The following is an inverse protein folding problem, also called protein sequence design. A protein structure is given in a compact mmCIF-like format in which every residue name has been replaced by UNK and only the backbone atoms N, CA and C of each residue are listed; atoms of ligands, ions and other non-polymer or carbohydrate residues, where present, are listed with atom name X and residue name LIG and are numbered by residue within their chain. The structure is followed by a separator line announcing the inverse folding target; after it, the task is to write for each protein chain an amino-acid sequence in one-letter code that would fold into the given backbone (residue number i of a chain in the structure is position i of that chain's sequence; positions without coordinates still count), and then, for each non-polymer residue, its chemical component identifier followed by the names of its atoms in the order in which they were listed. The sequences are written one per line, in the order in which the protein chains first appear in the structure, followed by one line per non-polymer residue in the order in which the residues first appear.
data_IF_792162074751
#
_entry.id   IF_792162074751
#
_cell.length_a   1.000
_cell.length_b   1.000
_cell.length_c   1.000
_cell.angle_alpha   90.00
_cell.angle_beta   90.00
_cell.angle_gamma   90.00
#
_symmetry.space_group_name_H-M   'P 1'
#
loop_
_entity.id
_entity.type
_entity.pdbx_description
1 polymer ?
#
# COMPACT_ATOMS: atom_id res chain seq x y z
N UNK A 1 2.98 13.03 20.56
CA UNK A 1 3.82 13.02 21.14
C UNK A 1 4.65 12.30 21.66
N UNK A 2 5.18 11.51 21.52
CA UNK A 2 6.05 10.38 22.70
C UNK A 2 6.73 10.70 23.37
N UNK A 3 6.80 9.93 24.68
CA UNK A 3 7.65 11.24 25.40
C UNK A 3 9.18 10.81 25.26
N UNK A 4 9.58 11.63 26.19
CA UNK A 4 11.27 11.71 26.00
C UNK A 4 11.95 10.82 26.29
N UNK A 5 11.95 9.60 27.30
CA UNK A 5 12.43 8.96 27.69
C UNK A 5 12.76 7.88 26.38
N UNK A 6 11.32 7.79 25.54
CA UNK A 6 10.91 6.53 24.81
C UNK A 6 11.93 6.99 23.82
N UNK A 7 11.91 8.07 22.96
CA UNK A 7 13.00 8.69 22.29
C UNK A 7 14.49 8.32 22.18
N UNK A 8 15.05 8.10 23.66
CA UNK A 8 16.38 8.23 23.88
C UNK A 8 16.50 6.65 23.68
N UNK A 9 15.45 5.99 24.04
CA UNK A 9 15.92 4.10 24.18
C UNK A 9 15.48 4.26 22.61
N UNK A 10 14.65 4.31 21.94
CA UNK A 10 14.65 4.13 20.64
C UNK A 10 16.08 3.92 19.58
N UNK A 11 16.98 4.46 19.45
CA UNK A 11 18.47 4.93 19.35
C UNK A 11 18.86 3.65 20.02
N UNK A 12 18.91 2.88 20.91
CA UNK A 12 19.63 1.59 21.58
C UNK A 12 18.89 0.57 20.94
N UNK A 13 17.52 0.46 20.52
CA UNK A 13 16.57 -0.84 20.12
C UNK A 13 17.13 -0.96 18.88
N UNK A 14 17.47 -2.56 18.70
CA UNK A 14 17.82 -3.22 17.59
C UNK A 14 16.97 -4.15 17.20
N UNK A 15 16.55 -4.89 15.95
CA UNK A 15 15.68 -4.93 15.08
C UNK A 15 15.06 -6.62 16.08
N UNK A 16 16.74 -7.21 16.51
CA UNK A 16 16.55 -8.36 17.07
C UNK A 16 15.52 -8.29 18.29
N UNK A 17 15.60 -7.14 19.29
CA UNK A 17 14.86 -6.57 20.33
C UNK A 17 13.29 -6.73 19.97
N UNK A 18 12.35 -6.48 18.62
CA UNK A 18 11.48 -6.21 18.27
C UNK A 18 10.79 -7.87 17.90
N UNK A 19 9.59 -8.07 18.15
CA UNK A 19 8.65 -8.80 18.04
C UNK A 19 8.85 -9.76 16.50
N UNK A 20 9.13 -10.81 15.86
CA UNK A 20 9.18 -11.16 14.71
C UNK A 20 8.04 -9.84 13.51
N UNK A 21 6.83 -10.41 13.95
CA UNK A 21 5.71 -9.20 13.13
C UNK A 21 5.97 -8.28 13.35
N UNK A 22 6.82 -7.45 13.87
CA UNK A 22 7.71 -6.04 13.68
C UNK A 22 8.48 -5.80 13.63
N UNK A 23 9.64 -7.15 12.98
CA UNK A 23 10.72 -7.49 12.67
C UNK A 23 10.79 -6.96 10.62
N UNK A 24 9.71 -7.28 10.19
CA UNK A 24 9.61 -7.34 8.94
C UNK A 24 8.99 -5.61 8.74
N UNK A 25 7.99 -5.08 9.95
CA UNK A 25 7.60 -4.11 9.43
C UNK A 25 9.30 -2.81 9.73
N UNK A 26 9.50 -3.20 10.50
CA UNK A 26 11.28 -2.24 10.85
C UNK A 26 11.93 -2.45 9.76
N UNK A 27 12.03 -3.20 9.38
CA UNK A 27 13.27 -3.60 8.08
C UNK A 27 12.50 -1.90 6.50
N UNK A 28 11.30 -2.77 6.59
CA UNK A 28 10.53 -1.88 5.49
C UNK A 28 10.34 -0.43 6.30
N UNK A 29 10.16 0.27 6.82
CA UNK A 29 9.53 1.83 7.48
C UNK A 29 11.03 2.61 8.80
N UNK A 30 11.97 1.33 9.47
CA UNK A 30 12.78 1.81 10.19
C UNK A 30 12.07 1.39 11.63
N UNK A 31 13.16 1.26 13.03
CA UNK A 31 12.27 0.59 14.03
C UNK A 31 11.60 2.24 14.62
N UNK A 32 12.27 3.37 14.47
CA UNK A 32 11.41 4.13 15.04
C UNK A 32 9.74 4.44 14.68
N UNK A 33 9.80 4.05 13.09
CA UNK A 33 8.43 3.90 12.75
C UNK A 33 7.56 2.66 13.41
N UNK A 34 8.13 1.98 13.33
CA UNK A 34 7.63 0.57 14.10
C UNK A 34 7.08 0.73 15.23
N UNK A 35 7.79 0.97 16.29
CA UNK A 35 7.77 1.85 17.41
C UNK A 35 6.29 2.50 17.61
N UNK A 36 6.37 3.67 16.53
CA UNK A 36 5.15 4.33 16.16
C UNK A 36 4.06 3.76 15.83
N UNK A 37 3.68 2.61 14.92
CA UNK A 37 2.94 1.70 14.62
C UNK A 37 2.55 1.17 16.00
N UNK A 38 3.23 0.57 16.96
CA UNK A 38 2.89 -0.23 18.35
C UNK A 38 2.24 1.08 19.40
N UNK A 39 1.88 2.50 19.22
CA UNK A 39 1.69 2.95 19.92
C UNK A 39 -0.17 2.97 19.11
N UNK A 40 -0.38 2.62 17.78
CA UNK A 40 -1.67 2.93 17.40
C UNK A 40 -2.28 1.59 17.36
N UNK A 41 -1.71 0.41 17.05
CA UNK A 41 -1.82 -1.13 17.19
C UNK A 41 -1.94 -1.98 17.94
N UNK A 42 -1.04 -1.75 18.77
CA UNK A 42 -0.17 -2.54 19.65
C UNK A 42 -1.28 -3.04 20.49
N UNK A 43 -1.36 -4.42 21.01
CA UNK A 43 -2.34 -4.83 21.52
C UNK A 43 -4.13 -5.33 21.41
N UNK A 44 -4.10 -4.98 19.94
CA UNK A 44 -5.20 -5.12 19.06
C UNK A 44 -4.17 -6.64 18.04
N UNK A 45 -5.67 -7.09 17.83
CA UNK A 45 -5.07 -8.35 16.38
C UNK A 45 -5.49 -7.52 15.31
N UNK A 46 -4.78 -6.73 14.33
CA UNK A 46 -5.22 -5.99 13.42
C UNK A 46 -5.08 -7.16 11.85
N UNK A 47 -6.18 -7.23 11.19
CA UNK A 47 -6.10 -7.32 10.11
C UNK A 47 -5.55 -6.44 8.80
N UNK A 48 -4.70 -7.04 8.13
CA UNK A 48 -3.87 -5.88 7.12
C UNK A 48 -4.80 -5.95 5.74
N UNK A 49 -5.52 -5.53 5.29
CA UNK A 49 -6.06 -6.22 3.84
C UNK A 49 -5.63 -5.66 3.12
N UNK A 50 -4.89 -6.51 1.80
CA UNK A 50 -4.15 -6.44 0.80
C UNK A 50 -4.79 -5.05 -0.23
N UNK A 51 -4.35 -3.61 -0.06
CA UNK A 51 -4.14 -1.99 -0.64
C UNK A 51 -4.59 -2.35 -2.50
N UNK A 52 -3.87 -3.16 -2.56
CA UNK A 52 -4.44 -3.78 -4.60
C UNK A 52 -4.95 -2.83 -5.30
N UNK A 53 -6.49 -3.17 -4.06
CA UNK A 53 -7.94 -2.95 -5.49
C UNK A 53 -7.71 -1.66 -4.94
N UNK A 54 -7.03 -0.82 -4.11
CA UNK A 54 -7.48 0.56 -3.66
C UNK A 54 -6.42 1.10 -5.04
N UNK A 55 -5.14 0.60 -4.66
CA UNK A 55 -4.00 1.27 -5.68
C UNK A 55 -4.15 1.02 -7.38
N UNK A 56 -4.75 -0.45 -7.53
CA UNK A 56 -5.62 -0.12 -9.24
C UNK A 56 -7.07 0.53 -9.29
N UNK A 57 -7.67 0.58 -8.21
CA UNK A 57 -8.53 2.14 -8.65
C UNK A 57 -7.88 3.30 -9.09
N UNK A 58 -6.92 3.97 -8.02
CA UNK A 58 -6.31 5.13 -7.94
C UNK A 58 -5.30 5.09 -9.39
N UNK A 59 -4.61 4.05 -9.75
CA UNK A 59 -4.03 3.91 -11.01
C UNK A 59 -4.89 4.33 -12.34
N UNK A 60 -6.15 3.30 -12.42
CA UNK A 60 -7.42 3.72 -13.05
C UNK A 60 -7.68 5.39 -13.49
N UNK A 61 -8.07 5.57 -12.12
CA UNK A 61 -8.53 7.15 -12.20
C UNK A 61 -7.37 8.08 -12.62
N UNK A 62 -5.91 8.05 -12.22
CA UNK A 62 -4.68 8.75 -12.87
C UNK A 62 -5.32 8.21 -14.40
N UNK A 63 -4.96 7.74 -14.71
CA UNK A 63 -4.58 6.55 -16.64
C UNK A 63 -5.88 7.89 -17.16
N UNK A 64 -7.26 7.36 -16.59
CA UNK A 64 -8.04 8.46 -17.19
C UNK A 64 -8.01 10.26 -17.34
N UNK A 65 -7.14 10.95 -16.08
CA UNK A 65 -7.02 11.83 -16.04
C UNK A 65 -5.73 12.59 -17.24
N UNK A 66 -4.97 11.89 -16.94
CA UNK A 66 -3.28 12.24 -17.51
C UNK A 66 -4.03 11.91 -19.32
N UNK A 67 -5.00 11.21 -19.62
CA UNK A 67 -5.52 10.86 -21.14
C UNK A 67 -5.59 11.76 -21.86
N UNK A 68 -4.81 12.08 -23.35
CA UNK A 68 -4.94 13.42 -23.76
C UNK A 68 -5.77 12.90 -25.35
N UNK A 69 -6.12 12.07 -25.44
CA UNK A 69 -6.81 10.99 -26.55
C UNK A 69 -6.05 10.36 -27.63
N UNK A 70 -4.71 10.45 -27.54
CA UNK A 70 -3.77 9.14 -28.39
C UNK A 70 -2.53 8.76 -27.72
N UNK A 71 -2.54 9.47 -26.29
CA UNK A 71 -1.29 8.54 -25.77
C UNK A 71 -1.05 7.26 -24.98
N UNK A 72 -2.34 6.50 -25.53
CA UNK A 72 -2.09 5.03 -24.63
C UNK A 72 -0.82 4.40 -24.71
N UNK A 73 0.24 4.23 -25.71
CA UNK A 73 1.37 3.42 -25.45
C UNK A 73 2.47 4.21 -24.27
N UNK A 74 1.93 5.34 -23.99
CA UNK A 74 2.83 6.33 -22.96
C UNK A 74 2.65 5.75 -21.80
N UNK A 75 0.97 6.15 -21.77
CA UNK A 75 0.34 5.19 -20.50
C UNK A 75 0.65 4.16 -20.10
N UNK A 76 0.87 3.04 -21.22
CA UNK A 76 0.80 1.76 -21.42
C UNK A 76 2.41 1.36 -20.71
N UNK A 77 3.05 2.32 -20.67
CA UNK A 77 4.37 2.39 -20.37
C UNK A 77 4.84 2.58 -19.31
N UNK A 78 3.82 4.02 -18.58
CA UNK A 78 4.23 4.51 -17.44
C UNK A 78 3.96 3.68 -16.03
N UNK A 79 2.55 2.99 -16.86
CA UNK A 79 1.77 2.31 -15.65
C UNK A 79 2.34 0.52 -15.93
N UNK A 80 3.08 -0.20 -16.22
CA UNK A 80 3.29 -0.93 -16.97
C UNK A 80 2.17 -2.15 -17.51
N UNK A 81 1.24 -1.28 -18.03
CA UNK A 81 0.29 -1.73 -18.55
C UNK A 81 -0.01 -2.15 -20.20
N UNK A 82 -0.50 -2.72 -20.78
CA UNK A 82 -1.02 -3.24 -22.29
C UNK A 82 -1.59 -1.88 -22.71
N UNK A 83 -1.35 -1.56 -23.76
CA UNK A 83 -2.13 -0.72 -24.25
C UNK A 83 -3.27 -0.97 -24.10
N UNK A 84 -4.03 -2.09 -24.62
CA UNK A 84 -5.30 -2.66 -24.82
C UNK A 84 -5.85 -1.95 -23.23
N UNK A 85 -5.19 -2.36 -22.22
CA UNK A 85 -5.62 -2.30 -20.93
C UNK A 85 -5.69 -1.19 -20.64
N UNK A 86 -5.29 -0.20 -21.41
CA UNK A 86 -5.22 1.28 -20.87
C UNK A 86 -6.56 1.79 -21.85
N UNK A 87 -7.03 1.46 -22.93
CA UNK A 87 -7.74 1.68 -24.08
C UNK A 87 -8.96 1.31 -22.96
N UNK A 88 -9.12 -0.13 -22.67
CA UNK A 88 -10.17 -0.83 -21.74
C UNK A 88 -10.64 0.28 -20.54
N UNK A 89 -9.39 0.97 -19.62
CA UNK A 89 -9.62 1.56 -18.32
C UNK A 89 -10.41 2.88 -18.98
N UNK A 90 -10.11 3.78 -19.97
CA UNK A 90 -10.20 4.97 -20.62
C UNK A 90 -11.79 4.90 -21.25
N UNK A 91 -11.88 3.62 -22.16
CA UNK A 91 -13.27 3.22 -22.34
C UNK A 91 -14.51 3.10 -21.34
N UNK A 92 -13.96 2.92 -19.94
CA UNK A 92 -14.82 2.23 -19.01
C UNK A 92 -15.40 1.35 -18.74
N UNK A 93 -14.61 0.25 -20.06
CA UNK A 93 -15.32 -1.58 -20.04
C UNK A 93 -15.11 -1.94 -18.64
N UNK A 94 -13.69 -1.79 -17.94
CA UNK A 94 -13.41 -2.24 -16.87
C UNK A 94 -14.11 -1.74 -15.40
N UNK A 95 -15.72 -2.71 -15.46
CA UNK A 95 -16.38 -2.57 -14.36
C UNK A 95 -16.09 -2.70 -13.39
N UNK A 96 -15.89 -1.88 -11.95
CA UNK A 96 -14.73 -2.50 -10.99
C UNK A 96 -16.37 -3.38 -9.84
N UNK A 97 -15.49 -4.46 -10.27
CA UNK A 97 -15.87 -5.44 -8.92
C UNK A 97 -15.05 -5.51 -8.13
N UNK A 98 -15.91 -5.84 -7.15
CA UNK A 98 -15.53 -6.19 -5.64
C UNK A 98 -14.44 -7.68 -5.37
N UNK A 99 -13.21 -6.89 -5.12
CA UNK A 99 -11.78 -8.31 -5.04
C UNK A 99 -12.01 -8.35 -3.81
N UNK A 100 -13.24 -9.34 -3.03
CA UNK A 100 -12.93 -9.68 -1.69
C UNK A 100 -14.59 -10.51 -1.94
N UNK A 101 -14.54 -12.20 -2.72
CA UNK A 101 -15.28 -12.65 -2.59
C UNK A 101 -14.62 -13.99 -2.69
N UNK A 102 -13.50 -14.42 -1.54
CA UNK A 102 -13.15 -15.65 -1.56
C UNK A 102 -12.88 -15.99 -0.29
N UNK A 103 -13.96 -17.17 0.02
CA UNK A 103 -13.59 -18.24 1.11
C UNK A 103 -13.85 -17.39 3.06
N UNK A 104 -15.15 -17.64 2.77
CA UNK A 104 -15.96 -18.74 3.84
C UNK A 104 -15.95 -20.50 3.76
N UNK A 105 -15.55 -20.79 3.60
CA UNK A 105 -15.41 -22.36 3.63
C UNK A 105 -15.04 -22.54 5.58
#
# INVERSE_FOLDING_TARGET
MMSEWIETIIGEITIEDLPDSYREVARAIGIENAVKLSSVVGGLAYYFPQIEGILRKKRDECIRREFTGNNHRDLARKYGLTERWVREIVEEKISQDPLFDISAH
#
